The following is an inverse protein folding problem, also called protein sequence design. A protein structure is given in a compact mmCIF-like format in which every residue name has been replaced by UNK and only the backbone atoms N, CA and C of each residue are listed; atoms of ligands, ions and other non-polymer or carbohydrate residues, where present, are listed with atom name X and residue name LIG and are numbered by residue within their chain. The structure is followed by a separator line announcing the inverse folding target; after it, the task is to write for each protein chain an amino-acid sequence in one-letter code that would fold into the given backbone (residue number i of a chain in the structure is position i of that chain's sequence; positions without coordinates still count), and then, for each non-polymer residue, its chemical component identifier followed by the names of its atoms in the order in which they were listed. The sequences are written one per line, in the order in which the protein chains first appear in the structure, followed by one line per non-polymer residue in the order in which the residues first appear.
data_IF_138072517537
#
_entry.id   IF_138072517537
#
_cell.length_a   1.000
_cell.length_b   1.000
_cell.length_c   1.000
_cell.angle_alpha   90.00
_cell.angle_beta   90.00
_cell.angle_gamma   90.00
#
_symmetry.space_group_name_H-M   'P 1'
#
loop_
_entity.id
_entity.type
_entity.pdbx_description
1 polymer ?
#
# COMPACT_ATOMS: atom_id res chain seq x y z
N UNK A 1 14.94 -22.61 -7.92
CA UNK A 1 14.05 -22.65 -6.38
C UNK A 1 12.53 -21.69 -7.16
N UNK A 2 11.64 -22.05 -7.32
CA UNK A 2 10.41 -21.78 -8.27
C UNK A 2 9.06 -21.69 -6.95
N UNK A 3 8.85 -20.49 -6.90
CA UNK A 3 7.95 -19.98 -5.59
C UNK A 3 6.40 -20.43 -6.45
N UNK A 4 6.13 -21.03 -5.92
CA UNK A 4 4.72 -21.48 -6.54
C UNK A 4 3.56 -20.89 -6.32
N UNK A 5 3.52 -20.18 -7.38
CA UNK A 5 1.97 -19.30 -7.20
C UNK A 5 0.72 -20.28 -6.85
N UNK A 6 0.11 -20.23 -5.88
CA UNK A 6 -1.07 -21.47 -5.59
C UNK A 6 -1.83 -20.35 -6.43
N UNK A 7 -2.36 -21.56 -7.12
CA UNK A 7 -3.37 -20.52 -8.19
C UNK A 7 -5.24 -20.28 -7.25
N UNK A 8 -5.55 -19.39 -6.78
CA UNK A 8 -6.70 -18.64 -7.19
C UNK A 8 -6.90 -17.21 -7.96
N UNK A 9 -6.73 -17.43 -9.13
CA UNK A 9 -6.42 -16.47 -9.95
C UNK A 9 -7.71 -15.33 -9.99
N UNK A 10 -8.25 -15.48 -9.24
CA UNK A 10 -9.40 -14.27 -9.02
C UNK A 10 -9.32 -13.46 -8.25
N UNK A 11 -8.18 -13.35 -7.43
CA UNK A 11 -8.45 -12.73 -6.02
C UNK A 11 -6.72 -11.89 -6.03
N UNK A 12 -6.60 -10.71 -5.69
CA UNK A 12 -4.98 -10.13 -4.96
C UNK A 12 -5.48 -9.61 -3.46
N UNK A 13 -4.73 -9.80 -3.17
CA UNK A 13 -4.97 -9.16 -1.85
C UNK A 13 -4.21 -8.45 -1.40
N UNK A 14 -5.13 -7.27 -0.31
CA UNK A 14 -4.61 -6.12 -0.10
C UNK A 14 -4.38 -6.58 1.65
N UNK A 15 -3.87 -5.29 2.16
CA UNK A 15 -3.39 -5.40 3.73
C UNK A 15 -4.63 -5.35 4.28
N UNK A 16 -4.77 -6.22 5.41
CA UNK A 16 -6.45 -6.29 7.17
C UNK A 16 -7.48 -6.55 6.15
N UNK A 17 -7.05 -7.72 5.52
CA UNK A 17 -7.99 -9.19 5.26
C UNK A 17 -9.10 -8.73 3.98
N UNK A 18 -8.66 -7.28 3.24
CA UNK A 18 -9.06 -6.78 1.99
C UNK A 18 -8.08 -8.04 0.68
N UNK A 19 -9.69 -7.88 -0.35
CA UNK A 19 -9.27 -8.63 -1.49
C UNK A 19 -10.14 -7.67 -2.92
N UNK A 20 -9.30 -7.61 -3.91
CA UNK A 20 -9.57 -7.40 -5.23
C UNK A 20 -9.99 -8.86 -5.85
N UNK A 21 -11.16 -8.71 -6.40
CA UNK A 21 -11.69 -9.45 -7.75
C UNK A 21 -11.40 -9.39 -9.13
N UNK A 22 -10.56 -10.37 -9.45
CA UNK A 22 -10.37 -9.88 -11.12
C UNK A 22 -9.19 -9.31 -10.87
N UNK A 23 -7.67 -9.50 -10.19
CA UNK A 23 -7.02 -8.31 -10.08
C UNK A 23 -6.55 -8.21 -11.74
N UNK A 24 -6.58 -8.89 -12.84
CA UNK A 24 -5.51 -8.78 -14.39
C UNK A 24 -6.29 -7.92 -14.73
N UNK A 25 -7.31 -6.93 -14.40
CA UNK A 25 -8.19 -5.60 -14.73
C UNK A 25 -7.34 -4.48 -14.09
N UNK A 26 -6.47 -4.79 -13.11
CA UNK A 26 -5.78 -3.85 -12.51
C UNK A 26 -3.94 -3.54 -12.71
N UNK A 27 -3.87 -2.13 -13.16
CA UNK A 27 -3.13 -2.12 -13.84
C UNK A 27 -1.53 -2.18 -12.63
N UNK A 28 -1.01 -2.91 -12.84
CA UNK A 28 0.03 -3.70 -12.45
C UNK A 28 1.11 -2.54 -11.38
N UNK A 29 1.15 -1.31 -12.20
CA UNK A 29 1.70 0.00 -11.37
C UNK A 29 0.94 0.33 -10.02
N UNK A 30 0.00 -0.18 -9.76
CA UNK A 30 -0.41 -0.12 -8.65
C UNK A 30 -0.76 -1.63 -7.53
N UNK A 31 0.53 -1.83 -7.37
CA UNK A 31 0.96 -2.39 -6.55
C UNK A 31 2.62 -2.03 -6.28
N UNK A 32 2.23 -2.49 -4.56
CA UNK A 32 3.90 -1.96 -4.40
C UNK A 32 5.06 -3.08 -4.69
N UNK A 33 6.09 -2.34 -4.89
CA UNK A 33 7.55 -3.40 -5.40
C UNK A 33 8.00 -4.12 -4.65
N UNK A 34 7.55 -3.53 -3.32
CA UNK A 34 8.43 -4.26 -1.83
C UNK A 34 7.86 -5.35 -1.83
N UNK A 35 6.42 -4.95 -0.78
CA UNK A 35 5.12 -6.37 -0.52
C UNK A 35 4.80 -6.87 -1.57
N UNK A 36 4.87 -6.50 -2.53
CA UNK A 36 3.82 -6.91 -3.84
C UNK A 36 2.26 -7.18 -3.88
N UNK A 37 1.66 -6.17 -2.82
CA UNK A 37 0.22 -5.87 -2.80
C UNK A 37 0.29 -4.76 -2.90
N UNK A 38 -1.28 -4.55 -3.13
CA UNK A 38 -1.85 -2.95 -3.87
C UNK A 38 -1.28 -1.93 -2.50
N UNK A 39 -0.91 -0.81 -3.37
CA UNK A 39 -0.37 0.20 -3.01
C UNK A 39 -1.20 0.84 -1.12
N UNK A 40 -0.53 1.09 -0.17
CA UNK A 40 -1.39 1.41 1.12
C UNK A 40 -0.42 3.22 0.95
N UNK A 41 -1.14 4.25 0.94
CA UNK A 41 -0.78 5.75 1.08
C UNK A 41 0.64 5.77 0.36
N UNK A 42 0.29 5.58 -1.16
CA UNK A 42 1.83 5.33 -2.07
C UNK A 42 2.29 6.36 -1.65
N UNK A 43 3.76 6.42 -2.40
CA UNK A 43 4.86 6.78 -2.24
C UNK A 43 5.44 6.41 -3.86
N UNK A 44 6.31 7.50 -4.06
CA UNK A 44 7.19 7.66 -5.48
C UNK A 44 8.61 7.56 -5.06
N UNK A 45 9.46 7.09 -5.63
CA UNK A 45 11.06 7.37 -4.98
C UNK A 45 11.36 7.92 -6.39
N UNK A 46 12.00 9.36 -6.22
CA UNK A 46 12.62 10.42 -6.81
C UNK A 46 13.35 9.61 -8.05
N UNK A 47 14.63 9.43 -7.50
CA UNK A 47 15.65 8.13 -8.00
C UNK A 47 15.00 7.12 -9.39
N UNK A 48 14.43 6.73 -9.30
CA UNK A 48 13.94 5.71 -10.10
C UNK A 48 12.34 5.47 -10.58
N UNK A 49 11.42 6.32 -10.16
CA UNK A 49 10.27 6.26 -10.20
C UNK A 49 9.17 5.29 -9.62
N UNK A 50 9.84 3.97 -9.04
CA UNK A 50 9.41 2.61 -8.22
C UNK A 50 8.74 3.50 -7.33
N UNK A 51 7.05 2.67 -7.33
CA UNK A 51 5.95 3.19 -6.39
C UNK A 51 6.13 1.71 -5.51
N UNK A 52 5.76 2.70 -4.08
CA UNK A 52 5.58 1.57 -2.78
C UNK A 52 4.72 2.61 -2.13
N UNK A 53 4.63 1.21 -0.94
CA UNK A 53 3.66 1.37 0.17
C UNK A 53 4.18 2.74 1.10
N UNK A 54 3.88 3.74 1.69
CA UNK A 54 4.60 4.90 2.79
C UNK A 54 5.49 3.38 3.86
N UNK A 55 4.33 2.95 4.66
CA UNK A 55 4.72 2.04 5.53
C UNK A 55 6.29 1.52 5.26
N UNK A 56 5.80 0.45 3.87
CA UNK A 56 7.10 -0.39 3.19
C UNK A 56 8.13 0.26 3.06
N UNK A 57 8.88 1.80 2.57
CA UNK A 57 9.61 2.58 2.18
C UNK A 57 10.18 2.85 3.36
N UNK A 58 9.25 3.31 4.47
CA UNK A 58 10.08 4.09 5.81
C UNK A 58 9.62 3.41 7.15
N UNK A 59 9.86 2.05 6.76
CA UNK A 59 9.93 0.90 7.98
C UNK A 59 11.51 1.10 8.42
N UNK A 60 11.60 1.32 9.76
CA UNK A 60 13.28 1.42 10.66
C UNK A 60 14.35 2.16 9.58
N UNK A 61 13.85 3.40 8.41
CA UNK A 61 14.89 4.24 8.35
C UNK A 61 14.72 5.66 9.15
N UNK A 62 15.40 6.12 9.94
CA UNK A 62 15.08 7.51 10.36
C UNK A 62 14.94 8.56 9.82
N UNK A 63 14.12 9.92 9.83
CA UNK A 63 13.95 10.91 8.72
C UNK A 63 14.46 11.15 7.98
N UNK A 64 16.03 11.62 8.56
CA UNK A 64 17.30 12.32 7.56
C UNK A 64 18.20 11.21 6.96
N UNK A 65 18.19 10.05 7.34
CA UNK A 65 18.96 9.32 7.24
C UNK A 65 19.23 8.55 5.79
N UNK A 66 20.04 8.65 4.69
CA UNK A 66 19.69 7.88 3.31
C UNK A 66 19.89 6.79 3.42
N UNK A 67 18.73 6.21 2.87
CA UNK A 67 18.16 4.81 2.40
C UNK A 67 19.27 4.57 1.25
N UNK A 68 19.69 3.73 1.14
CA UNK A 68 19.87 3.12 -0.58
C UNK A 68 18.36 2.25 -1.31
N UNK A 69 18.58 2.83 -2.41
CA UNK A 69 16.94 2.32 -3.05
C UNK A 69 17.54 1.05 -3.57
N UNK A 70 16.66 -0.29 -2.89
CA UNK A 70 16.64 -1.53 -3.15
C UNK A 70 16.29 -1.97 -5.02
N UNK A 71 15.83 -0.99 -5.72
CA UNK A 71 15.69 -1.27 -7.29
C UNK A 71 16.28 -0.81 -8.17
N UNK A 72 17.53 0.81 -7.86
CA UNK A 72 18.20 1.01 -8.83
C UNK A 72 19.66 0.93 -8.17
N UNK A 73 19.73 0.75 -7.19
CA UNK A 73 21.15 0.32 -6.17
C UNK A 73 22.07 1.19 -6.07
N UNK A 74 22.37 2.74 -7.23
CA UNK A 74 23.35 3.76 -7.74
C UNK A 74 22.98 4.78 -6.72
N UNK A 75 21.93 5.02 -5.77
CA UNK A 75 21.51 6.23 -5.43
C UNK A 75 20.90 5.81 -3.83
N UNK A 76 21.01 6.85 -3.16
CA UNK A 76 20.85 7.23 -1.65
C UNK A 76 19.33 7.91 -1.93
N UNK A 77 18.61 7.46 -1.18
CA UNK A 77 17.42 8.77 -0.90
C UNK A 77 16.93 9.18 0.50
N UNK A 78 17.18 9.83 0.65
CA UNK A 78 16.14 10.56 1.99
C UNK A 78 14.86 9.95 2.33
N UNK A 79 13.56 9.93 3.36
CA UNK A 79 13.00 9.84 3.36
C UNK A 79 11.50 11.32 2.85
N UNK A 80 12.20 12.44 3.02
CA UNK A 80 11.80 13.98 2.40
C UNK A 80 12.04 13.76 0.38
N UNK A 81 12.92 13.02 0.19
CA UNK A 81 12.86 13.15 -0.95
C UNK A 81 11.73 11.81 -2.08
N UNK A 82 11.19 11.23 -1.18
CA UNK A 82 10.22 10.03 -1.92
C UNK A 82 8.83 11.48 -1.47
N UNK A 83 8.06 11.71 -2.91
CA UNK A 83 6.80 12.08 -3.20
C UNK A 83 5.70 11.28 -2.69
N UNK A 84 4.43 12.22 -1.51
CA UNK A 84 3.13 10.92 -1.84
C UNK A 84 2.94 10.92 -3.50
N UNK A 85 2.36 10.20 -4.00
CA UNK A 85 2.19 9.54 -4.85
C UNK A 85 0.34 9.91 -5.27
N UNK A 86 0.09 11.22 -5.45
CA UNK A 86 -1.31 11.36 -5.55
C UNK A 86 -1.87 10.87 -6.71
N UNK A 87 -1.23 10.80 -7.80
CA UNK A 87 -1.76 10.20 -9.32
C UNK A 87 -2.36 8.21 -9.39
N UNK A 88 -1.17 7.57 -8.27
CA UNK A 88 -1.53 6.15 -7.97
C UNK A 88 -2.95 6.23 -6.70
N UNK A 89 -2.39 7.50 -5.89
CA UNK A 89 -3.50 7.17 -5.18
C UNK A 89 -5.19 7.40 -5.76
N UNK A 90 -4.93 8.64 -6.40
CA UNK A 90 -6.33 9.14 -7.43
C UNK A 90 -6.94 7.51 -8.00
N UNK A 91 -6.32 6.88 -8.72
CA UNK A 91 -6.25 5.70 -9.31
C UNK A 91 -6.68 4.32 -8.31
N UNK A 92 -5.97 4.08 -7.47
CA UNK A 92 -6.65 3.34 -5.53
C UNK A 92 -8.04 3.37 -6.04
N UNK A 93 -8.36 4.86 -5.45
CA UNK A 93 -9.91 5.21 -5.06
C UNK A 93 -10.45 5.15 -6.18
N UNK A 94 -10.81 4.55 -7.47
CA UNK A 94 -11.28 4.02 -8.20
C UNK A 94 -11.44 2.02 -8.01
N UNK A 95 -10.47 1.56 -7.48
CA UNK A 95 -10.39 0.27 -7.44
C UNK A 95 -11.99 -0.15 -6.69
N UNK A 96 -12.51 -1.32 -6.86
CA UNK A 96 -13.11 -2.15 -6.42
C UNK A 96 -12.23 -3.02 -5.59
N UNK A 97 -13.24 -3.33 -4.01
CA UNK A 97 -12.46 -4.21 -3.15
C UNK A 97 -13.69 -4.52 -2.45
N UNK A 98 -13.34 -6.09 -2.10
CA UNK A 98 -13.94 -6.84 -0.83
C UNK A 98 -13.46 -7.42 0.11
N UNK A 99 -14.21 -7.29 1.30
CA UNK A 99 -13.91 -8.09 2.76
C UNK A 99 -13.87 -9.27 2.65
N UNK A 100 -12.76 -9.98 3.12
CA UNK A 100 -12.43 -11.75 3.21
C UNK A 100 -13.50 -12.09 3.82
N UNK A 101 -13.72 -11.41 5.08
CA UNK A 101 -14.31 -11.55 6.14
C UNK A 101 -15.60 -11.51 6.39
N UNK A 102 -16.53 -10.78 5.73
CA UNK A 102 -17.43 -10.06 5.67
C UNK A 102 -18.42 -9.95 4.34
N UNK A 103 -19.50 -9.76 4.09
CA UNK A 103 -20.06 -9.01 3.26
C UNK A 103 -19.61 -8.35 1.91
N UNK A 104 -19.29 -7.10 3.15
CA UNK A 104 -18.65 -5.64 2.77
C UNK A 104 -17.72 -5.89 0.97
N UNK A 105 -18.24 -4.98 -0.09
CA UNK A 105 -17.48 -4.78 -0.77
C UNK A 105 -18.08 -3.18 -0.94
N UNK A 106 -17.00 -2.62 -2.29
CA UNK A 106 -17.39 -0.99 -2.35
C UNK A 106 -15.62 -0.86 -2.84
N UNK A 107 -15.90 0.73 -3.30
CA UNK A 107 -14.54 1.52 -3.77
C UNK A 107 -13.63 1.45 -2.77
N UNK A 108 -12.44 1.19 -3.17
CA UNK A 108 -11.19 1.62 -1.94
C UNK A 108 -11.76 2.88 -1.20
N UNK A 109 -11.50 4.08 -1.36
CA UNK A 109 -12.00 5.23 -1.50
C UNK A 109 -13.24 4.93 -0.20
N UNK A 110 -14.23 4.12 -0.19
CA UNK A 110 -15.27 4.20 0.46
C UNK A 110 -15.02 3.40 1.97
N UNK A 111 -13.76 2.14 1.58
CA UNK A 111 -13.59 1.92 2.86
C UNK A 111 -12.83 2.55 3.44
N UNK A 112 -11.83 3.67 2.83
CA UNK A 112 -10.74 4.69 3.57
C UNK A 112 -11.76 5.53 4.11
N UNK A 113 -12.75 5.85 3.73
CA UNK A 113 -13.43 6.55 4.75
C UNK A 113 -14.32 6.49 6.21
N UNK A 114 -14.22 5.10 5.95
CA UNK A 114 -14.72 4.19 6.77
C UNK A 114 -13.68 3.87 7.70
N UNK A 115 -12.73 3.48 7.19
CA UNK A 115 -11.52 2.73 8.37
C UNK A 115 -10.83 4.06 9.01
N UNK A 116 -10.75 5.42 7.97
CA UNK A 116 -10.12 6.61 8.94
C UNK A 116 -10.97 7.21 9.93
N UNK A 117 -12.41 6.77 10.10
CA UNK A 117 -13.59 7.00 11.35
C UNK A 117 -12.74 5.90 12.58
N UNK A 118 -12.19 4.37 11.88
CA UNK A 118 -12.00 3.42 12.66
C UNK A 118 -10.76 3.47 13.59
N UNK A 119 -9.88 4.38 12.45
CA UNK A 119 -7.91 4.76 13.12
C UNK A 119 -7.92 5.70 14.35
N UNK A 120 -9.22 6.32 13.64
CA UNK A 120 -9.21 7.80 15.01
C UNK A 120 -9.23 6.85 16.90
N UNK A 121 -10.48 5.74 16.36
CA UNK A 121 -11.05 5.38 17.86
C UNK A 121 -10.06 4.70 18.57
N UNK A 122 -9.10 3.56 17.68
CA UNK A 122 -7.92 3.00 18.03
C UNK A 122 -6.75 3.25 18.55
N UNK A 123 -6.69 4.56 18.51
CA UNK A 123 -5.40 5.48 18.42
C UNK A 123 -6.01 6.04 20.18
N UNK A 124 -7.22 6.33 20.15
CA UNK A 124 -8.11 6.87 21.28
C UNK A 124 -8.07 5.76 22.48
N UNK A 125 -7.81 4.30 22.14
CA UNK A 125 -8.42 3.49 23.08
C UNK A 125 -6.98 3.42 23.61
N UNK A 126 -6.12 3.47 23.03
CA UNK A 126 -4.21 3.39 23.54
C UNK A 126 -3.66 4.53 24.35
N UNK A 127 -4.52 5.60 24.60
CA UNK A 127 -4.04 6.74 24.59
C UNK A 127 -4.81 7.28 26.40
N UNK A 128 -5.45 6.52 26.32
CA UNK A 128 -6.63 6.01 28.25
C UNK A 128 -6.53 5.14 28.93
N UNK A 129 -6.00 4.16 28.11
CA UNK A 129 -5.01 3.06 29.34
C UNK A 129 -3.65 2.81 29.47
N UNK A 130 -3.05 4.03 30.10
CA UNK A 130 -1.56 4.21 30.48
C UNK A 130 -1.71 5.09 31.69
#
# INVERSE_FOLDING_TARGET
MQLGMTTSNDYAVISGGLRIRNPKTIDITLFCELCKLLLLDPIQLSCCGSRLCRWCSIKGVPENEPFTCLFCYNTTETKKQAHADRGAACELNMVKIECFSCSWNGLYSDYKKKNMQISSVLIAINVFTL
#
